data_IF_112198016607
#
_entry.id   IF_112198016607
#
_cell.length_a   1.000
_cell.length_b   1.000
_cell.length_c   1.000
_cell.angle_alpha   90.00
_cell.angle_beta   90.00
_cell.angle_gamma   90.00
#
_symmetry.space_group_name_H-M   'P 1'
#
loop_
_entity.id
_entity.type
_entity.pdbx_description
1 polymer ?
#
# COMPACT_ATOMS: atom_id res chain seq x y z
N UNK A 1 -6.10 -17.66 13.37
CA UNK A 1 -5.38 -17.17 12.76
C UNK A 1 -5.94 -15.34 13.09
N UNK A 2 -4.78 -15.00 13.78
CA UNK A 2 -4.52 -13.31 14.43
C UNK A 2 -5.14 -12.15 13.30
N UNK A 3 -6.42 -11.44 13.42
CA UNK A 3 -6.88 -10.61 12.65
C UNK A 3 -5.50 -9.33 11.96
N UNK A 4 -4.37 -9.31 12.94
CA UNK A 4 -3.16 -8.40 12.67
C UNK A 4 -2.21 -9.20 11.54
N UNK A 5 -2.01 -10.38 11.13
CA UNK A 5 -1.78 -11.23 10.60
C UNK A 5 -1.84 -11.41 9.01
N UNK A 6 -2.87 -11.44 8.91
CA UNK A 6 -4.12 -11.53 7.31
C UNK A 6 -3.99 -10.08 7.28
N UNK A 7 -4.10 -8.95 7.72
CA UNK A 7 -4.02 -7.67 7.66
C UNK A 7 -2.59 -6.95 7.09
N UNK A 8 -1.54 -7.19 7.59
CA UNK A 8 -0.23 -7.79 7.03
C UNK A 8 0.48 -8.22 6.10
N UNK A 9 -0.32 -9.38 5.77
CA UNK A 9 -0.05 -10.48 4.45
C UNK A 9 -0.86 -9.53 3.58
N UNK A 10 -1.72 -8.96 3.40
CA UNK A 10 -2.60 -8.58 2.87
C UNK A 10 -2.38 -6.96 2.01
N UNK A 11 -1.51 -6.01 2.95
CA UNK A 11 -0.94 -4.91 2.75
C UNK A 11 0.34 -5.53 2.00
N UNK A 12 1.26 -6.20 2.19
CA UNK A 12 2.24 -6.67 1.67
C UNK A 12 2.31 -7.67 0.06
N UNK A 13 0.78 -8.03 -0.06
CA UNK A 13 0.52 -8.50 -1.33
C UNK A 13 0.03 -7.39 -2.01
N UNK A 14 -0.54 -6.71 -1.79
CA UNK A 14 -1.37 -5.30 -2.21
C UNK A 14 0.45 -4.36 -2.95
N UNK A 15 0.95 -4.64 -2.20
CA UNK A 15 2.23 -3.55 -2.69
C UNK A 15 3.13 -4.74 -3.76
N UNK A 16 3.50 -6.20 -3.89
CA UNK A 16 3.70 -6.78 -4.31
C UNK A 16 3.25 -6.64 -5.94
N UNK A 17 2.10 -6.66 -5.68
CA UNK A 17 0.92 -6.54 -6.89
C UNK A 17 1.19 -5.38 -8.24
N UNK A 18 1.38 -4.02 -6.74
CA UNK A 18 1.38 -2.47 -7.68
C UNK A 18 3.05 -2.43 -7.96
N UNK A 19 3.78 -2.97 -7.25
CA UNK A 19 4.92 -3.03 -7.82
C UNK A 19 5.12 -4.21 -9.33
N UNK A 20 4.64 -5.22 -9.31
CA UNK A 20 4.61 -6.17 -10.69
C UNK A 20 4.38 -5.12 -12.11
N UNK A 21 3.02 -4.21 -11.77
CA UNK A 21 2.00 -3.58 -12.78
C UNK A 21 2.93 -2.60 -12.33
N UNK A 22 4.28 -1.81 -12.24
CA UNK A 22 4.98 -0.92 -12.83
C UNK A 22 4.74 0.47 -11.79
N UNK A 23 4.05 -0.01 -10.72
CA UNK A 23 3.58 1.24 -9.76
C UNK A 23 4.99 1.20 -8.90
N UNK A 24 5.67 2.34 -8.61
CA UNK A 24 6.49 2.77 -7.87
C UNK A 24 5.52 2.88 -5.98
N UNK A 25 5.76 2.36 -5.19
CA UNK A 25 4.85 2.67 -3.93
C UNK A 25 5.97 4.13 -3.30
N UNK A 26 5.40 5.04 -3.15
CA UNK A 26 5.95 6.03 -2.40
C UNK A 26 6.01 6.41 -0.86
N UNK A 27 5.07 5.96 -0.44
CA UNK A 27 5.01 5.48 0.92
C UNK A 27 3.35 4.24 1.52
N UNK A 28 3.63 4.18 2.58
CA UNK A 28 2.56 3.77 3.29
C UNK A 28 2.52 3.13 4.77
N UNK A 29 1.19 3.23 5.48
CA UNK A 29 0.85 3.55 6.64
C UNK A 29 0.83 4.99 6.69
N UNK A 30 0.45 5.79 5.57
CA UNK A 30 0.31 7.04 5.74
C UNK A 30 -0.55 7.20 6.74
N UNK A 31 -0.79 8.70 7.68
CA UNK A 31 -1.46 8.96 8.53
C UNK A 31 -1.63 10.07 8.74
N UNK A 32 -3.10 10.93 8.75
CA UNK A 32 -3.18 12.30 8.81
C UNK A 32 -4.49 12.75 9.56
N UNK A 33 -4.54 13.75 9.86
CA UNK A 33 -5.70 13.92 11.00
C UNK A 33 -6.95 13.56 10.79
N UNK A 34 -7.41 13.26 9.48
CA UNK A 34 -8.42 12.73 8.74
C UNK A 34 -8.66 11.05 8.54
N UNK A 35 -7.75 11.07 8.65
CA UNK A 35 -8.05 9.02 7.92
C UNK A 35 -6.16 8.59 8.31
N UNK A 36 -6.67 7.58 7.53
CA UNK A 36 -5.09 7.01 6.80
C UNK A 36 -5.06 6.30 5.22
N UNK A 37 -3.75 6.17 4.90
CA UNK A 37 -4.06 5.53 3.27
C UNK A 37 -3.01 4.59 3.39
N UNK A 38 -3.46 3.49 3.11
CA UNK A 38 -2.96 2.15 3.48
C UNK A 38 -1.54 2.17 2.50
N UNK A 39 -1.51 2.67 1.08
CA UNK A 39 -0.42 2.61 0.23
C UNK A 39 -0.64 3.57 -0.63
N UNK A 40 0.66 4.59 -0.41
CA UNK A 40 0.40 5.54 -1.63
C UNK A 40 1.18 5.48 -3.07
N UNK A 41 1.15 5.19 -4.49
CA UNK A 41 1.60 4.40 -5.18
C UNK A 41 1.80 5.44 -7.00
N UNK A 42 2.70 5.67 -7.37
CA UNK A 42 2.65 6.28 -8.68
C UNK A 42 2.70 5.81 -9.90
N UNK A 43 2.47 5.33 -10.78
CA UNK A 43 2.29 4.74 -12.36
C UNK A 43 2.49 6.07 -12.93
N UNK A 44 3.95 5.28 -13.77
CA UNK A 44 4.71 6.63 -14.87
C UNK A 44 4.06 8.27 -14.13
N UNK A 45 3.67 9.16 -15.09
CA UNK A 45 3.02 10.66 -14.88
C UNK A 45 2.12 10.56 -14.20
N UNK A 46 1.20 9.80 -13.81
CA UNK A 46 -0.20 9.18 -12.72
C UNK A 46 0.52 9.30 -10.85
N UNK A 47 0.32 10.01 -10.18
CA UNK A 47 0.00 10.06 -9.31
C UNK A 47 -1.22 9.65 -8.57
#
# INVERSE_FOLDING_TARGET
>A
MKRRNTGILGEKLAKDFLKKQGYRILESNYRYPGGEIDIVARHKDSL
#
